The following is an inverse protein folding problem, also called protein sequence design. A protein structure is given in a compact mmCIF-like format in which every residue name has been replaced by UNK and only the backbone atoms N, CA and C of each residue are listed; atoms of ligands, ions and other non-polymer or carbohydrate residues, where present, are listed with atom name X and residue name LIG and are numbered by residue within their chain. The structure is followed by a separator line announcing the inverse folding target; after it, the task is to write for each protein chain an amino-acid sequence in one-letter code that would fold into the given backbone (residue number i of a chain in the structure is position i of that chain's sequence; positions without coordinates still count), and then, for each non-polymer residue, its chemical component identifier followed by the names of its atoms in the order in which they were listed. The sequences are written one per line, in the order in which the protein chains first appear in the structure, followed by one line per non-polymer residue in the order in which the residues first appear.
data_IF_836934282190
#
_entry.id   IF_836934282190
#
_cell.length_a   1.000
_cell.length_b   1.000
_cell.length_c   1.000
_cell.angle_alpha   90.00
_cell.angle_beta   90.00
_cell.angle_gamma   90.00
#
_symmetry.space_group_name_H-M   'P 1'
#
loop_
_entity.id
_entity.type
_entity.pdbx_description
1 polymer ?
#
# COMPACT_ATOMS: atom_id res chain seq x y z
N UNK A 1 37.14 10.84 27.13
CA UNK A 1 36.43 10.32 25.87
C UNK A 1 35.02 9.80 26.25
N UNK A 2 35.03 9.16 27.56
CA UNK A 2 33.25 8.72 28.04
C UNK A 2 32.33 9.68 28.21
N UNK A 3 32.88 10.86 28.77
CA UNK A 3 32.08 12.32 28.67
C UNK A 3 31.05 12.86 27.55
N UNK A 4 32.05 12.62 26.53
CA UNK A 4 31.99 13.39 25.40
C UNK A 4 30.87 12.41 24.39
N UNK A 5 31.41 10.75 24.83
CA UNK A 5 30.20 10.14 24.34
C UNK A 5 28.74 10.19 24.37
N UNK A 6 28.45 10.63 26.16
CA UNK A 6 27.23 11.01 26.60
C UNK A 6 26.47 11.95 26.44
N UNK A 7 27.41 13.25 26.26
CA UNK A 7 27.04 14.25 25.49
C UNK A 7 26.63 13.97 23.81
N UNK A 8 27.36 13.82 23.60
CA UNK A 8 26.72 13.72 22.04
C UNK A 8 25.47 12.80 21.78
N UNK A 9 25.32 11.21 22.77
CA UNK A 9 24.14 10.47 22.65
C UNK A 9 22.78 12.15 22.91
N UNK A 10 23.24 12.75 23.93
CA UNK A 10 22.05 13.46 24.12
C UNK A 10 21.79 14.65 23.51
N UNK A 11 23.01 14.43 22.52
CA UNK A 11 22.64 15.89 21.87
C UNK A 11 22.00 15.67 20.69
N UNK A 12 22.19 14.42 20.39
CA UNK A 12 21.88 13.44 18.99
C UNK A 12 20.26 13.08 19.14
N UNK A 13 19.99 12.25 20.49
CA UNK A 13 18.85 12.22 20.92
C UNK A 13 17.29 13.66 21.00
N UNK A 14 18.07 14.60 21.36
CA UNK A 14 17.23 15.98 21.63
C UNK A 14 16.87 16.42 19.96
N UNK A 15 18.13 16.24 19.14
CA UNK A 15 17.84 16.39 17.71
C UNK A 15 16.51 15.71 17.29
N UNK A 16 16.70 14.32 17.54
CA UNK A 16 15.88 13.47 16.57
C UNK A 16 14.22 13.85 17.41
N UNK A 17 14.04 14.32 18.62
CA UNK A 17 12.91 14.91 19.18
C UNK A 17 12.79 15.88 18.74
N UNK A 18 12.89 17.00 18.24
CA UNK A 18 12.89 17.89 17.84
C UNK A 18 12.22 17.64 16.27
N UNK A 19 12.85 16.74 15.87
CA UNK A 19 13.22 16.86 13.91
C UNK A 19 11.39 15.48 14.01
N UNK A 20 11.15 14.82 15.37
CA UNK A 20 10.48 13.51 15.13
C UNK A 20 8.88 14.94 15.32
N UNK A 21 9.17 15.90 15.95
CA UNK A 21 7.46 16.96 16.30
C UNK A 21 7.56 17.52 15.07
N UNK A 22 8.84 18.15 14.74
CA UNK A 22 8.24 18.92 13.11
C UNK A 22 7.99 18.05 12.08
N UNK A 23 8.73 16.60 11.94
CA UNK A 23 7.69 15.96 11.52
C UNK A 23 5.89 15.63 11.45
N UNK A 24 5.45 15.93 12.84
CA UNK A 24 4.06 15.48 13.19
C UNK A 24 3.30 16.91 12.59
N UNK A 25 3.89 17.60 12.98
CA UNK A 25 3.59 19.33 12.23
C UNK A 25 3.52 19.10 10.74
N UNK A 26 3.88 18.99 9.77
CA UNK A 26 3.87 18.14 8.75
C UNK A 26 2.86 17.49 8.21
N UNK A 27 2.85 16.30 8.82
CA UNK A 27 1.79 15.26 8.68
C UNK A 27 0.37 16.29 9.00
N UNK A 28 0.01 16.85 10.21
CA UNK A 28 -0.87 17.69 10.35
C UNK A 28 -1.31 18.68 9.05
N UNK A 29 0.15 19.41 8.76
CA UNK A 29 -0.74 20.40 7.59
C UNK A 29 -1.10 19.74 6.59
N UNK A 30 -0.33 18.22 5.75
CA UNK A 30 -0.62 17.53 4.88
C UNK A 30 -2.15 17.34 4.89
N UNK A 31 -2.48 16.64 6.54
CA UNK A 31 -3.98 16.42 6.57
C UNK A 31 -4.95 17.35 6.01
N UNK A 32 -4.33 18.71 6.55
CA UNK A 32 -5.62 19.83 6.16
C UNK A 32 -5.83 19.92 4.64
N UNK A 33 -4.42 19.90 4.04
CA UNK A 33 -4.14 19.84 2.38
C UNK A 33 -5.12 19.25 1.82
N UNK A 34 -4.74 17.98 2.13
CA UNK A 34 -5.55 16.82 1.42
C UNK A 34 -7.22 16.96 1.64
N UNK A 35 -7.60 17.04 2.78
CA UNK A 35 -8.76 17.49 3.39
C UNK A 35 -9.17 18.60 2.35
N UNK A 36 -8.73 20.06 2.24
CA UNK A 36 -9.41 20.79 1.36
C UNK A 36 -9.23 20.58 -0.31
N UNK A 37 -7.94 19.55 -0.54
CA UNK A 37 -8.09 18.94 -2.12
C UNK A 37 -9.54 18.19 -2.00
N UNK A 38 -9.89 16.89 -1.36
CA UNK A 38 -10.89 16.15 -1.28
C UNK A 38 -12.05 16.73 -1.55
N UNK A 39 -12.66 18.03 -0.68
CA UNK A 39 -13.82 18.86 -0.60
C UNK A 39 -14.29 19.76 -2.14
N UNK A 40 -12.94 20.01 -2.55
CA UNK A 40 -12.75 21.09 -3.84
C UNK A 40 -13.00 20.01 -5.06
N UNK A 41 -12.96 18.82 -4.95
CA UNK A 41 -13.26 17.52 -5.94
C UNK A 41 -14.66 16.67 -5.83
N UNK A 42 -15.58 17.52 -6.36
CA UNK A 42 -16.72 17.28 -6.13
C UNK A 42 -16.89 15.42 -6.49
N UNK A 43 -16.42 15.15 -7.29
CA UNK A 43 -16.60 13.45 -7.70
C UNK A 43 -15.54 12.55 -7.45
N UNK A 44 -14.60 13.04 -6.50
CA UNK A 44 -13.38 12.63 -6.11
C UNK A 44 -13.97 10.76 -5.03
N UNK A 45 -14.76 10.92 -4.73
CA UNK A 45 -15.42 9.29 -4.22
C UNK A 45 -16.01 9.00 -5.00
N UNK A 46 -16.92 9.47 -6.37
CA UNK A 46 -17.26 8.27 -7.46
C UNK A 46 -16.50 7.86 -8.09
N UNK A 47 -15.48 8.54 -8.19
CA UNK A 47 -14.28 8.56 -9.61
C UNK A 47 -13.53 7.34 -8.45
N UNK A 48 -13.31 7.26 -7.56
CA UNK A 48 -12.83 5.90 -6.64
C UNK A 48 -13.60 4.69 -6.65
N UNK A 49 -14.85 5.34 -6.37
CA UNK A 49 -15.54 3.78 -6.60
C UNK A 49 -16.18 3.23 -8.21
N UNK A 50 -15.95 4.04 -8.83
CA UNK A 50 -15.71 3.74 -10.37
C UNK A 50 -14.43 3.35 -10.74
N UNK A 51 -13.69 3.34 -10.28
CA UNK A 51 -12.22 3.22 -10.42
C UNK A 51 -11.49 1.67 -10.00
N UNK A 52 -12.67 1.69 -8.64
CA UNK A 52 -12.41 0.12 -8.18
C UNK A 52 -13.35 -1.20 -8.57
N UNK A 53 -14.38 -0.64 -9.15
CA UNK A 53 -15.53 -1.31 -9.95
C UNK A 53 -14.59 -1.64 -11.38
N UNK A 54 -13.58 -1.15 -12.04
CA UNK A 54 -13.05 -1.58 -12.97
C UNK A 54 -11.78 -2.79 -12.59
N UNK A 55 -11.26 -1.93 -11.44
CA UNK A 55 -10.10 -2.61 -10.98
C UNK A 55 -10.65 -4.40 -10.89
N UNK A 56 -11.52 -4.62 -9.65
CA UNK A 56 -12.44 -5.98 -9.68
C UNK A 56 -13.51 -6.28 -10.68
N UNK A 57 -13.38 -6.24 -11.89
CA UNK A 57 -14.10 -6.73 -12.87
C UNK A 57 -15.75 -7.13 -12.79
N UNK A 58 -16.63 -6.17 -13.00
CA UNK A 58 -17.95 -5.88 -13.26
C UNK A 58 -19.04 -7.53 -13.21
N UNK A 59 -18.79 -8.08 -13.74
CA UNK A 59 -19.43 -9.43 -13.73
C UNK A 59 -19.83 -10.42 -13.22
N UNK A 60 -19.38 -10.70 -11.65
CA UNK A 60 -19.57 -11.79 -11.17
C UNK A 60 -19.26 -10.51 -9.91
N UNK A 61 -20.38 -11.97 -8.56
CA UNK A 61 -19.97 -11.30 -7.53
C UNK A 61 -18.96 -11.46 -6.50
N UNK A 62 -18.52 -10.42 -6.04
CA UNK A 62 -17.10 -10.33 -6.37
C UNK A 62 -16.89 -9.72 -4.31
N UNK A 63 -16.49 -10.99 -3.50
CA UNK A 63 -16.04 -10.88 -1.90
C UNK A 63 -14.63 -10.52 -2.18
N UNK A 64 -14.49 -9.28 -1.74
CA UNK A 64 -12.84 -8.57 -1.58
C UNK A 64 -12.23 -7.60 -0.37
N UNK A 65 -11.34 -7.97 -0.17
CA UNK A 65 -10.60 -7.19 0.86
C UNK A 65 -9.28 -6.31 0.87
N UNK A 66 -9.39 -5.09 0.70
CA UNK A 66 -8.42 -3.75 0.70
C UNK A 66 -7.80 -3.59 1.17
N UNK A 67 -6.05 -3.57 0.72
CA UNK A 67 -4.80 -2.90 1.57
C UNK A 67 -4.89 -1.80 0.97
N UNK A 68 -5.28 -0.61 1.59
CA UNK A 68 -4.88 0.89 0.70
C UNK A 68 -3.79 1.75 1.46
N UNK A 69 -2.85 1.68 -0.08
CA UNK A 69 -1.58 2.81 0.61
C UNK A 69 -1.92 4.18 0.49
N UNK A 70 -3.18 4.68 0.01
CA UNK A 70 -3.53 5.95 0.13
C UNK A 70 -4.11 6.50 1.61
N UNK A 71 -4.54 7.67 1.57
CA UNK A 71 -4.89 8.26 3.03
C UNK A 71 -6.10 8.11 3.15
N UNK A 72 -6.93 8.18 1.58
CA UNK A 72 -8.31 8.55 1.69
C UNK A 72 -9.05 7.30 1.77
N UNK A 73 -10.47 6.58 2.20
CA UNK A 73 -11.32 5.69 2.30
C UNK A 73 -12.27 6.10 2.04
N UNK A 74 -12.42 5.74 0.63
CA UNK A 74 -13.52 5.79 -0.29
C UNK A 74 -14.69 4.77 0.39
N UNK A 75 -14.28 3.68 0.96
CA UNK A 75 -15.12 2.60 1.22
C UNK A 75 -15.78 2.49 2.13
N UNK A 76 -15.77 3.63 3.29
CA UNK A 76 -16.37 3.64 4.84
C UNK A 76 -17.32 4.45 4.65
N UNK A 77 -17.80 5.43 3.73
CA UNK A 77 -18.79 6.29 4.03
C UNK A 77 -20.33 5.52 2.87
N UNK A 78 -20.13 5.02 2.66
CA UNK A 78 -21.42 4.11 1.44
C UNK A 78 -21.74 3.01 1.99
N UNK A 79 -22.89 2.60 2.31
CA UNK A 79 -23.71 1.46 2.29
C UNK A 79 -24.61 1.48 1.00
N UNK A 80 -24.19 2.24 -0.24
CA UNK A 80 -24.38 2.05 -1.35
C UNK A 80 -23.93 1.38 -2.32
N UNK A 81 -22.47 0.82 -1.87
CA UNK A 81 -21.87 -0.60 -2.80
C UNK A 81 -23.28 -1.46 -2.83
N UNK A 82 -24.26 -1.88 -2.38
CA UNK A 82 -25.26 -2.26 -2.13
C UNK A 82 -26.05 -2.57 -3.96
N UNK A 83 -25.88 -2.08 -4.60
CA UNK A 83 -26.42 -1.71 -6.00
C UNK A 83 -25.42 -2.41 -6.81
N UNK A 84 -24.41 -3.06 -6.57
CA UNK A 84 -23.16 -3.51 -7.25
C UNK A 84 -22.62 -4.61 -6.55
N UNK A 85 -22.70 -5.92 -7.60
CA UNK A 85 -22.03 -7.11 -7.55
C UNK A 85 -21.07 -7.16 -6.44
N UNK A 86 -19.98 -6.19 -5.83
CA UNK A 86 -18.98 -6.01 -5.19
C UNK A 86 -19.29 -5.98 -3.70
N UNK A 87 -18.75 -6.69 -3.16
CA UNK A 87 -19.01 -6.55 -1.56
C UNK A 87 -17.32 -6.73 -0.82
N UNK A 88 -17.20 -5.48 -0.43
CA UNK A 88 -15.99 -5.27 0.56
C UNK A 88 -16.25 -5.93 1.61
N UNK A 89 -15.53 -6.71 2.08
CA UNK A 89 -15.44 -6.97 4.02
C UNK A 89 -14.65 -6.41 4.42
N UNK A 90 -13.42 -6.35 3.86
CA UNK A 90 -12.43 -5.27 5.35
C UNK A 90 -11.60 -4.66 4.28
N UNK A 91 -11.65 -3.63 5.16
CA UNK A 91 -10.43 -2.47 4.49
C UNK A 91 -9.47 -2.06 5.53
N UNK A 92 -8.28 -1.99 5.03
CA UNK A 92 -6.99 -1.47 5.96
C UNK A 92 -5.94 -0.52 5.35
N UNK A 93 -6.27 0.86 5.61
CA UNK A 93 -5.07 2.01 5.27
C UNK A 93 -3.65 1.98 5.76
N UNK A 94 -2.94 1.54 5.18
CA UNK A 94 -1.29 0.95 5.84
C UNK A 94 -0.78 2.16 6.19
N UNK A 95 -1.46 3.43 6.00
CA UNK A 95 -0.61 4.55 6.38
C UNK A 95 -1.47 5.85 6.98
N UNK A 96 -2.52 5.40 7.82
CA UNK A 96 -3.31 6.01 8.21
C UNK A 96 -4.46 6.44 7.47
N UNK A 97 -5.33 7.27 7.91
CA UNK A 97 -6.39 8.48 7.07
C UNK A 97 -6.49 9.27 7.54
N UNK A 98 -7.44 10.08 6.50
CA UNK A 98 -7.54 11.29 6.90
C UNK A 98 -8.93 11.38 8.08
N UNK A 99 -9.61 10.77 7.81
CA UNK A 99 -11.01 10.72 8.68
C UNK A 99 -10.29 10.54 10.01
N UNK A 100 -9.26 9.80 10.58
CA UNK A 100 -8.85 9.60 11.88
C UNK A 100 -7.40 10.42 11.97
N UNK A 101 -7.37 11.59 11.48
CA UNK A 101 -6.02 12.25 11.55
C UNK A 101 -4.49 11.42 12.07
N UNK A 102 -4.67 10.11 10.78
CA UNK A 102 -3.67 9.07 11.65
C UNK A 102 -2.38 9.17 10.50
N UNK A 103 -2.14 10.08 9.45
CA UNK A 103 -1.28 9.80 8.63
C UNK A 103 0.01 9.72 9.29
N UNK A 104 0.72 8.69 8.42
CA UNK A 104 2.65 9.00 9.02
C UNK A 104 3.34 8.71 7.99
N UNK A 105 4.02 9.80 8.27
CA UNK A 105 5.63 9.65 7.55
C UNK A 105 6.46 9.04 7.86
N UNK A 106 7.21 8.35 6.98
CA UNK A 106 8.62 7.22 7.86
C UNK A 106 8.97 6.46 6.53
N UNK A 107 10.24 5.89 6.95
CA UNK A 107 10.97 5.21 6.04
C UNK A 107 11.24 3.92 6.48
N UNK A 108 11.44 2.83 5.84
CA UNK A 108 11.29 1.48 6.17
C UNK A 108 12.52 0.78 6.98
N UNK A 109 12.15 0.10 7.77
CA UNK A 109 13.10 -0.34 8.98
C UNK A 109 14.59 -1.07 8.56
N UNK A 110 14.21 -1.54 7.37
CA UNK A 110 15.24 -2.63 6.81
C UNK A 110 16.70 -2.55 6.97
N UNK A 111 16.76 -1.58 6.91
CA UNK A 111 18.68 -0.68 7.28
C UNK A 111 18.86 0.46 8.78
N UNK A 112 17.69 -0.10 8.97
CA UNK A 112 18.31 0.82 10.60
C UNK A 112 18.02 0.02 11.41
N UNK A 113 19.06 0.33 12.28
CA UNK A 113 19.21 -0.27 13.62
C UNK A 113 17.95 0.22 14.95
N UNK A 114 17.56 -0.78 15.14
CA UNK A 114 16.48 -0.48 16.39
C UNK A 114 17.15 -0.24 17.45
N UNK A 115 18.51 0.00 17.64
CA UNK A 115 19.12 0.97 18.80
C UNK A 115 19.37 2.12 18.23
N UNK A 116 19.55 2.33 17.37
CA UNK A 116 19.35 4.25 16.72
C UNK A 116 18.60 4.97 17.05
N UNK A 117 18.55 6.26 17.13
CA UNK A 117 17.87 7.59 17.18
C UNK A 117 17.08 7.24 15.93
N UNK A 118 17.54 7.03 14.81
CA UNK A 118 16.74 6.89 13.47
C UNK A 118 15.78 5.85 13.41
N UNK A 119 15.58 5.07 14.22
CA UNK A 119 14.39 4.00 14.28
C UNK A 119 13.05 4.82 14.83
N UNK A 120 13.07 5.88 15.23
CA UNK A 120 12.25 6.55 15.99
C UNK A 120 11.24 6.98 14.25
N UNK A 121 11.91 7.27 13.16
CA UNK A 121 11.26 7.90 12.06
C UNK A 121 10.95 6.45 11.10
N UNK A 122 11.28 5.29 11.52
CA UNK A 122 10.59 4.19 10.89
C UNK A 122 9.34 4.19 10.92
N UNK A 123 8.45 3.61 9.86
CA UNK A 123 6.84 3.18 9.56
C UNK A 123 6.48 2.39 10.99
N UNK A 124 7.36 1.29 11.47
CA UNK A 124 7.13 0.23 12.22
C UNK A 124 6.99 0.98 13.31
N UNK A 125 8.24 1.91 14.00
CA UNK A 125 8.33 2.22 15.20
C UNK A 125 7.06 3.74 15.31
N UNK A 126 6.45 4.23 14.53
CA UNK A 126 5.88 5.13 14.50
C UNK A 126 4.09 4.78 14.22
N UNK A 127 3.84 3.39 13.85
CA UNK A 127 2.91 3.06 13.60
C UNK A 127 2.56 2.02 15.10
N UNK A 128 3.91 1.91 15.87
CA UNK A 128 3.55 1.24 17.77
C UNK A 128 3.63 2.50 18.17
N UNK A 129 3.96 3.68 18.27
CA UNK A 129 3.49 4.61 18.93
C UNK A 129 2.31 5.02 19.25
N UNK A 130 1.25 5.71 17.38
CA UNK A 130 -0.10 5.56 17.79
C UNK A 130 -0.25 4.32 18.23
N UNK A 131 -0.66 3.47 18.35
CA UNK A 131 -0.88 2.13 18.50
C UNK A 131 -0.65 1.96 20.23
N UNK A 132 0.17 2.29 20.71
CA UNK A 132 -0.14 2.80 22.14
C UNK A 132 -0.44 3.87 23.02
N UNK A 133 -1.11 5.18 21.72
CA UNK A 133 -1.91 6.26 22.22
C UNK A 133 -3.04 5.72 22.05
N UNK A 134 -3.90 4.76 21.42
CA UNK A 134 -4.96 4.39 21.39
C UNK A 134 -5.50 4.92 19.68
N UNK A 135 -4.81 5.31 19.30
CA UNK A 135 -4.73 6.23 17.58
C UNK A 135 -5.09 5.33 16.48
N UNK A 136 -4.31 4.08 16.61
CA UNK A 136 -5.06 2.79 15.88
C UNK A 136 -6.26 2.07 15.90
N UNK A 137 -7.13 2.17 14.74
CA UNK A 137 -8.31 0.94 14.82
C UNK A 137 -7.42 0.15 13.97
N UNK A 138 -7.19 -1.28 14.33
CA UNK A 138 -6.28 -1.59 13.94
C UNK A 138 -7.31 -3.80 13.15
N UNK A 139 -7.81 -3.41 12.09
CA UNK A 139 -8.33 -4.52 11.14
C UNK A 139 -6.68 -5.10 11.29
N UNK A 140 -6.80 -6.91 12.20
CA UNK A 140 -5.29 -7.17 11.82
C UNK A 140 -5.04 -7.80 10.77
N UNK A 141 -3.65 -7.40 9.48
CA UNK A 141 -3.35 -7.54 8.37
C UNK A 141 -3.93 -9.22 8.03
N UNK A 142 -3.60 -10.18 9.44
CA UNK A 142 -3.77 -11.37 8.65
C UNK A 142 -5.36 -11.93 8.80
N UNK A 143 -6.31 -10.97 9.27
CA UNK A 143 -7.52 -11.47 9.25
C UNK A 143 -7.93 -10.78 7.31
N UNK A 144 -7.07 -9.61 6.71
CA UNK A 144 -7.39 -9.06 5.25
C UNK A 144 -7.18 -10.36 4.34
N UNK A 145 -5.26 -11.23 4.73
CA UNK A 145 -5.33 -12.08 4.21
C UNK A 145 -5.50 -13.73 4.76
N UNK A 146 -6.83 -13.76 4.02
CA UNK A 146 -7.78 -14.81 4.31
C UNK A 146 -7.51 -15.98 3.31
N UNK A 147 -7.12 -17.08 3.91
CA UNK A 147 -6.78 -18.32 2.61
C UNK A 147 -7.88 -18.50 1.86
N UNK A 148 -9.03 -18.01 1.70
CA UNK A 148 -10.06 -18.61 0.44
C UNK A 148 -10.11 -17.04 -0.16
N UNK A 149 -8.49 -16.31 -0.44
CA UNK A 149 -8.10 -15.82 -1.43
C UNK A 149 -7.77 -16.51 -2.95
N UNK A 150 -8.36 -16.45 -4.36
CA UNK A 150 -8.01 -17.16 -5.06
C UNK A 150 -6.63 -15.35 -6.13
N UNK A 151 -7.34 -14.08 -6.05
CA UNK A 151 -6.61 -13.78 -6.96
C UNK A 151 -6.34 -12.27 -5.67
N UNK A 152 -4.83 -12.13 -5.84
CA UNK A 152 -4.38 -10.78 -5.39
C UNK A 152 -4.41 -9.66 -6.51
N UNK A 153 -4.83 -8.55 -6.48
CA UNK A 153 -4.72 -7.58 -7.49
C UNK A 153 -3.91 -6.19 -7.01
N UNK A 154 -2.64 -5.74 -7.85
CA UNK A 154 -1.74 -4.83 -7.59
C UNK A 154 -2.40 -3.73 -8.44
N UNK A 155 -2.73 -2.37 -7.98
CA UNK A 155 -3.23 -1.11 -8.97
C UNK A 155 -2.05 -0.28 -8.08
N UNK A 156 -2.12 0.98 -8.79
CA UNK A 156 -1.48 2.40 -8.51
C UNK A 156 -0.66 2.49 -7.73
N UNK A 157 0.14 1.29 -7.64
CA UNK A 157 1.40 0.86 -6.04
C UNK A 157 3.03 1.38 -6.97
N UNK A 158 3.77 1.91 -6.40
CA UNK A 158 5.14 1.78 -7.33
C UNK A 158 5.86 0.88 -7.32
N UNK A 159 5.58 0.12 -6.33
CA UNK A 159 6.29 -1.20 -6.24
C UNK A 159 7.71 -1.04 -5.93
N UNK A 160 7.99 -0.09 -4.85
CA UNK A 160 9.13 0.69 -3.96
C UNK A 160 9.29 -0.20 -3.11
N UNK A 161 10.75 -0.18 -2.57
CA UNK A 161 11.11 -1.00 -1.59
C UNK A 161 10.51 -0.33 -0.26
N UNK A 162 10.01 0.98 0.18
CA UNK A 162 9.62 1.65 1.15
C UNK A 162 8.55 0.81 1.56
N UNK A 163 7.47 -0.17 1.13
CA UNK A 163 6.54 -0.81 1.64
C UNK A 163 6.67 -1.98 1.46
N UNK A 164 7.90 -2.71 1.39
CA UNK A 164 7.98 -3.90 0.91
C UNK A 164 7.74 -5.15 1.92
N UNK A 165 8.12 -4.83 3.50
CA UNK A 165 7.30 -5.62 4.50
C UNK A 165 6.53 -5.73 4.29
N UNK A 166 5.03 -5.10 3.77
CA UNK A 166 3.74 -5.62 3.52
C UNK A 166 3.43 -6.83 1.99
N UNK A 167 4.67 -6.18 1.11
CA UNK A 167 4.45 -7.61 -0.36
C UNK A 167 4.89 -8.71 0.83
N UNK A 168 6.16 -8.74 1.24
CA UNK A 168 6.39 -9.65 1.82
C UNK A 168 5.71 -10.81 2.79
N UNK A 169 4.48 -10.02 3.47
CA UNK A 169 3.60 -10.69 3.99
C UNK A 169 2.61 -11.43 3.04
N UNK A 170 2.26 -10.64 2.46
CA UNK A 170 1.35 -11.24 1.24
C UNK A 170 2.15 -12.26 0.14
N UNK A 171 3.42 -12.44 -0.10
CA UNK A 171 4.13 -13.18 -0.61
C UNK A 171 4.04 -14.36 0.24
N UNK A 172 4.22 -14.16 1.36
CA UNK A 172 4.23 -15.32 2.32
C UNK A 172 3.12 -16.37 2.65
N UNK A 173 2.16 -15.38 2.48
CA UNK A 173 1.10 -16.23 2.42
C UNK A 173 0.27 -16.76 1.36
N UNK A 174 0.75 -16.41 0.52
CA UNK A 174 0.15 -16.89 -1.77
C UNK A 174 0.47 -17.34 -2.65
N UNK A 175 2.22 -17.36 -2.13
CA UNK A 175 3.52 -17.64 -3.04
C UNK A 175 3.32 -19.11 -3.07
N UNK A 176 3.15 -20.04 -2.16
CA UNK A 176 3.04 -21.31 -1.92
C UNK A 176 1.84 -21.98 -2.42
N UNK A 177 1.07 -21.38 -2.61
CA UNK A 177 -1.18 -21.49 -3.11
C UNK A 177 -1.16 -21.56 -4.34
N UNK A 178 -1.38 -23.13 -5.14
CA UNK A 178 -1.18 -22.78 -6.45
C UNK A 178 -2.27 -22.36 -7.04
N UNK A 179 -3.31 -22.21 -6.75
CA UNK A 179 -4.89 -21.52 -7.33
C UNK A 179 -4.90 -20.16 -7.12
N UNK A 180 -3.76 -19.76 -6.30
CA UNK A 180 -4.02 -17.91 -6.19
C UNK A 180 -2.87 -17.42 -7.42
N UNK A 181 -3.91 -16.49 -8.00
CA UNK A 181 -3.35 -16.03 -8.93
C UNK A 181 -2.73 -13.96 -9.16
N UNK A 182 -1.33 -13.87 -9.16
CA UNK A 182 -1.17 -12.17 -9.13
C UNK A 182 -1.30 -11.25 -10.34
N UNK A 183 -2.28 -10.75 -10.36
CA UNK A 183 -2.88 -9.81 -11.00
C UNK A 183 -1.94 -7.76 -11.39
N UNK A 184 -1.44 -7.32 -11.78
CA UNK A 184 -0.54 -6.42 -11.96
C UNK A 184 -1.43 -5.47 -12.91
N UNK A 185 -2.20 -4.69 -12.24
CA UNK A 185 -2.74 -3.77 -12.88
C UNK A 185 -2.32 -2.00 -13.56
N UNK A 186 -2.24 -1.93 -14.62
CA UNK A 186 -1.27 -0.60 -15.11
C UNK A 186 -2.28 0.46 -15.81
N UNK A 187 -2.26 1.61 -16.24
CA UNK A 187 -2.96 2.51 -16.77
C UNK A 187 -1.84 3.40 -17.80
N UNK A 188 -2.65 3.39 -18.58
CA UNK A 188 -1.52 4.37 -19.99
C UNK A 188 -1.69 5.88 -19.52
N UNK A 189 -1.03 6.38 -19.13
CA UNK A 189 -1.06 7.88 -19.06
C UNK A 189 -0.73 8.48 -20.46
N UNK A 190 -0.88 9.95 -20.83
CA UNK A 190 -1.13 10.55 -21.93
C UNK A 190 0.86 10.96 -21.33
N UNK A 191 1.28 11.05 -23.04
CA UNK A 191 2.55 10.81 -22.62
C UNK A 191 3.82 9.74 -22.77
N UNK A 192 3.15 8.72 -22.42
CA UNK A 192 3.37 7.29 -22.40
C UNK A 192 2.81 6.16 -23.04
N UNK A 193 3.70 5.17 -23.71
CA UNK A 193 2.69 4.27 -24.16
C UNK A 193 2.65 2.97 -23.33
N UNK A 194 2.01 2.07 -23.74
CA UNK A 194 1.30 0.72 -23.29
C UNK A 194 2.77 -0.29 -22.49
N UNK A 195 3.21 -0.18 -23.83
CA UNK A 195 5.32 -0.78 -23.33
C UNK A 195 6.29 -0.15 -22.88
N UNK A 196 6.15 1.01 -22.15
CA UNK A 196 6.37 1.74 -21.56
C UNK A 196 6.16 1.54 -20.03
N UNK A 197 4.86 1.39 -19.74
CA UNK A 197 4.20 1.18 -18.33
C UNK A 197 4.25 -0.02 -17.86
N UNK A 198 4.51 -1.39 -19.06
CA UNK A 198 4.32 -2.92 -18.96
C UNK A 198 6.00 -3.29 -18.25
N UNK A 199 6.85 -2.06 -18.99
CA UNK A 199 8.35 -2.57 -18.96
C UNK A 199 8.32 -1.96 -17.68
N UNK A 200 7.76 -0.50 -17.06
CA UNK A 200 8.38 -0.27 -15.36
C UNK A 200 7.60 -0.95 -14.38
N UNK A 201 6.46 -1.73 -14.63
CA UNK A 201 5.81 -2.25 -13.76
C UNK A 201 6.55 -4.06 -13.91
N UNK A 202 6.80 -4.27 -14.85
CA UNK A 202 7.76 -5.55 -14.81
C UNK A 202 9.44 -5.25 -13.93
N UNK A 203 9.85 -4.31 -14.24
CA UNK A 203 11.18 -4.38 -13.52
C UNK A 203 10.69 -4.24 -12.04
N UNK A 204 9.57 -3.39 -11.36
CA UNK A 204 9.05 -3.09 -10.29
C UNK A 204 9.18 -4.42 -9.34
N UNK A 205 7.84 -5.18 -10.63
CA UNK A 205 7.99 -6.84 -9.83
C UNK A 205 9.33 -7.86 -9.78
N UNK A 206 10.06 -7.52 -10.85
CA UNK A 206 11.43 -8.44 -10.53
C UNK A 206 12.19 -8.09 -9.39
N UNK A 207 12.17 -6.78 -9.19
CA UNK A 207 13.08 -6.16 -7.66
C UNK A 207 12.66 -7.01 -6.53
N UNK A 208 10.79 -6.41 -6.08
CA UNK A 208 9.79 -7.29 -5.28
C UNK A 208 10.30 -8.75 -5.44
N UNK A 209 10.76 -10.12 -6.59
CA UNK A 209 10.55 -10.90 -6.20
C UNK A 209 12.15 -11.25 -6.33
N UNK A 210 13.33 -10.64 -6.64
CA UNK A 210 14.22 -11.22 -6.57
C UNK A 210 14.77 -10.57 -5.11
N UNK A 211 14.34 -9.65 -4.47
CA UNK A 211 14.58 -9.69 -3.26
C UNK A 211 13.52 -10.39 -1.80
N UNK A 212 12.56 -11.16 -2.26
CA UNK A 212 11.97 -12.03 -1.63
C UNK A 212 13.02 -13.41 -1.66
N UNK A 213 13.13 -13.24 -2.94
CA UNK A 213 13.57 -14.99 -3.04
C UNK A 213 15.29 -14.42 -2.72
N UNK A 214 15.86 -13.57 -2.51
CA UNK A 214 17.07 -13.32 -1.38
C UNK A 214 17.13 -13.86 -0.11
N UNK A 215 15.96 -13.08 0.09
CA UNK A 215 15.59 -13.32 1.85
C UNK A 215 15.52 -14.47 2.32
N UNK A 216 14.07 -14.96 0.94
CA UNK A 216 13.99 -16.76 1.42
C UNK A 216 14.94 -17.93 0.96
N UNK A 217 15.73 -18.79 1.80
CA UNK A 217 17.06 -19.14 0.99
C UNK A 217 16.46 -20.55 0.62
N UNK A 218 15.35 -21.05 1.17
CA UNK A 218 14.63 -22.11 0.61
C UNK A 218 13.59 -21.92 -0.36
N UNK A 219 13.70 -20.97 -1.27
CA UNK A 219 13.15 -20.80 -2.13
C UNK A 219 13.90 -19.94 -3.65
N UNK A 220 14.39 -20.49 -4.52
CA UNK A 220 15.10 -19.92 -5.41
C UNK A 220 13.99 -19.92 -6.57
N UNK A 221 13.92 -19.10 -7.86
CA UNK A 221 13.06 -19.16 -9.16
C UNK A 221 11.75 -18.67 -8.47
N UNK A 222 10.99 -18.11 -7.80
CA UNK A 222 9.71 -18.38 -7.44
C UNK A 222 9.02 -17.62 -8.23
N UNK A 223 9.92 -16.17 -8.99
CA UNK A 223 8.80 -15.71 -10.16
C UNK A 223 9.03 -16.07 -11.53
N UNK A 224 10.12 -17.18 -11.80
CA UNK A 224 10.14 -18.10 -12.68
C UNK A 224 8.70 -19.30 -12.75
N UNK A 225 8.57 -19.62 -11.61
CA UNK A 225 7.74 -20.60 -11.34
C UNK A 225 6.38 -19.67 -11.69
N UNK A 226 5.76 -18.89 -10.65
CA UNK A 226 4.89 -18.41 -10.80
C UNK A 226 4.61 -17.77 -12.32
N UNK A 227 5.54 -17.56 -13.30
CA UNK A 227 5.27 -17.16 -14.55
C UNK A 227 5.11 -18.96 -15.73
N UNK A 228 5.84 -19.54 -15.07
CA UNK A 228 5.37 -20.93 -15.71
C UNK A 228 4.39 -21.46 -15.93
N UNK A 229 3.78 -21.26 -14.20
CA UNK A 229 2.24 -21.41 -14.13
C UNK A 229 1.25 -20.95 -14.74
N UNK A 230 1.47 -19.50 -14.96
CA UNK A 230 0.73 -18.85 -15.77
C UNK A 230 -0.20 -17.84 -14.73
N UNK A 231 0.64 -17.86 -13.31
CA UNK A 231 -0.32 -16.79 -11.73
C UNK A 231 0.27 -15.89 -11.83
N UNK A 232 1.04 -15.06 -12.86
CA UNK A 232 1.31 -13.71 -12.87
C UNK A 232 0.54 -13.16 -14.47
N UNK A 233 -0.17 -12.54 -14.28
CA UNK A 233 -0.94 -11.48 -15.16
C UNK A 233 -1.06 -9.78 -14.94
N UNK A 234 -1.04 -9.31 -16.26
CA UNK A 234 -0.50 -7.75 -16.37
C UNK A 234 -2.42 -7.85 -17.34
N UNK A 235 -3.04 -6.68 -16.50
CA UNK A 235 -4.12 -6.14 -17.18
C UNK A 235 -4.67 -4.54 -17.15
N UNK A 236 -4.67 -3.78 -18.39
CA UNK A 236 -4.55 -2.57 -18.47
C UNK A 236 -6.01 -1.97 -17.62
N UNK A 237 -6.10 -1.02 -16.80
CA UNK A 237 -7.00 -0.36 -16.25
C UNK A 237 -7.49 0.81 -17.28
N UNK A 238 -8.44 1.36 -18.19
CA UNK A 238 -8.97 2.94 -18.83
C UNK A 238 -8.70 3.65 -17.63
N UNK A 239 -7.88 4.66 -18.11
CA UNK A 239 -8.21 6.02 -17.20
C UNK A 239 -9.88 6.16 -17.30
N UNK A 240 -10.79 7.05 -16.47
CA UNK A 240 -11.70 7.48 -16.06
C UNK A 240 -12.43 8.35 -16.60
N UNK A 241 -11.57 9.04 -17.46
CA UNK A 241 -11.53 10.07 -18.76
C UNK A 241 -12.08 9.95 -20.05
N UNK A 242 -11.85 8.40 -19.89
CA UNK A 242 -12.07 7.63 -21.42
C UNK A 242 -13.57 7.32 -21.93
N UNK A 243 -14.56 7.77 -20.67
CA UNK A 243 -16.25 7.38 -20.73
C UNK A 243 -16.78 6.71 -21.62
N UNK A 244 -15.82 6.93 -22.98
CA UNK A 244 -16.79 6.34 -24.35
C UNK A 244 -15.54 5.05 -24.49
N UNK A 245 -14.73 4.73 -24.12
CA UNK A 245 -14.65 3.36 -23.96
C UNK A 245 -14.70 2.31 -23.19
N UNK A 246 -15.54 2.76 -21.84
CA UNK A 246 -16.51 1.88 -21.13
C UNK A 246 -17.60 1.19 -21.45
N UNK A 247 -18.68 1.65 -22.00
CA UNK A 247 -19.74 1.46 -22.74
C UNK A 247 -20.04 0.27 -23.17
N UNK A 248 -18.44 -0.45 -23.78
CA UNK A 248 -18.43 -1.70 -24.48
C UNK A 248 -17.84 -2.46 -24.17
#
# INVERSE_FOLDING_TARGET
IRINILEEKKLINCVAEVLLEELKEVECDFIMYLKNEIKTQNNYLDNAKNLAKYILKFNENVNCNIISFNYTNPWEEDVNFRDTSINVNLVKNIHGTLENNSIIFGVDDNKIDASSEGYRFTKVSRIMGMSAAGKVESVPIKSILTPSIEKVIFYGHSLSDADYGYFRMIFDEYVKKENVCFEFCYTVFEGTTEKNEIIKLREGISRLFGRYEKENYERKYILKDLNLNNRIKFREIPKLSDENKLKN
#
